data_IF_934778957763
#
_entry.id   IF_934778957763
#
_cell.length_a   1.000
_cell.length_b   1.000
_cell.length_c   1.000
_cell.angle_alpha   90.00
_cell.angle_beta   90.00
_cell.angle_gamma   90.00
#
_symmetry.space_group_name_H-M   'P 1'
#
loop_
_entity.id
_entity.type
_entity.pdbx_description
1 polymer ?
#
# COMPACT_ATOMS: atom_id res chain seq x y z
N UNK A 1 -17.73 -41.48 14.77
CA UNK A 1 -17.57 -40.17 13.75
C UNK A 1 -16.33 -39.33 14.19
N UNK A 2 -15.48 -39.16 13.90
CA UNK A 2 -13.88 -38.15 13.81
C UNK A 2 -14.19 -37.31 13.26
N UNK A 3 -14.27 -36.14 13.61
CA UNK A 3 -14.45 -34.75 12.67
C UNK A 3 -12.67 -34.64 12.60
N UNK A 4 -12.77 -34.79 11.21
CA UNK A 4 -10.93 -34.10 11.18
C UNK A 4 -11.12 -32.44 10.64
N UNK A 5 -10.14 -32.28 11.68
CA UNK A 5 -9.93 -30.53 11.54
C UNK A 5 -8.83 -30.55 10.30
N UNK A 6 -9.24 -29.34 9.22
CA UNK A 6 -8.88 -29.25 7.99
C UNK A 6 -7.47 -28.70 8.25
N UNK A 7 -6.71 -28.78 7.71
CA UNK A 7 -4.98 -28.34 7.78
C UNK A 7 -5.21 -26.93 7.81
N UNK A 8 -5.16 -25.83 8.67
CA UNK A 8 -4.80 -24.87 8.25
C UNK A 8 -3.76 -24.63 7.72
N UNK A 9 -3.67 -24.05 6.15
CA UNK A 9 -2.18 -23.58 5.88
C UNK A 9 -2.12 -22.46 6.42
N UNK A 10 -0.81 -22.81 7.49
CA UNK A 10 -0.64 -21.48 7.55
C UNK A 10 0.05 -20.36 7.22
N UNK A 11 -1.02 -18.93 7.13
CA UNK A 11 -0.41 -18.00 6.38
C UNK A 11 1.10 -17.48 6.10
N UNK A 12 1.77 -17.82 5.28
CA UNK A 12 2.94 -18.05 4.95
C UNK A 12 3.26 -16.18 4.82
N UNK A 13 3.96 -15.38 6.61
CA UNK A 13 3.89 -14.55 6.53
C UNK A 13 5.34 -14.20 5.90
N UNK A 14 5.10 -13.19 4.57
CA UNK A 14 6.50 -12.75 4.09
C UNK A 14 6.61 -11.56 5.15
N UNK A 15 8.11 -11.84 5.90
CA UNK A 15 8.26 -10.75 6.88
C UNK A 15 8.74 -9.75 5.83
N UNK A 16 8.51 -8.18 6.40
CA UNK A 16 8.72 -7.02 5.31
C UNK A 16 10.26 -7.06 5.88
N UNK A 17 11.04 -6.64 4.32
CA UNK A 17 12.01 -6.44 4.15
C UNK A 17 12.71 -5.39 3.79
N UNK A 18 13.70 -4.57 3.90
CA UNK A 18 14.11 -2.83 4.03
C UNK A 18 14.21 -2.83 2.57
N UNK A 19 14.15 -1.88 1.94
CA UNK A 19 14.88 -1.24 0.51
C UNK A 19 16.35 -1.64 0.51
N UNK A 20 16.98 -1.44 -0.69
CA UNK A 20 18.28 -1.36 -0.77
C UNK A 20 18.89 0.07 -0.07
N UNK A 21 20.37 0.08 0.45
CA UNK A 21 21.05 0.90 0.74
C UNK A 21 21.07 2.12 -0.28
N UNK A 22 20.55 3.72 0.11
CA UNK A 22 20.21 4.79 -0.77
C UNK A 22 18.97 4.65 -1.41
N UNK A 23 18.08 3.93 -1.06
CA UNK A 23 16.30 4.25 -1.36
C UNK A 23 15.62 3.33 0.19
N UNK A 24 14.06 4.36 -0.60
CA UNK A 24 13.27 4.29 0.51
C UNK A 24 12.15 2.96 0.25
N UNK A 25 11.60 2.95 1.05
CA UNK A 25 10.29 2.41 1.16
C UNK A 25 9.05 3.09 1.65
N UNK A 26 8.01 3.08 0.98
CA UNK A 26 6.86 3.71 1.18
C UNK A 26 5.73 2.54 1.37
N UNK A 27 5.33 2.10 2.40
CA UNK A 27 4.26 1.03 2.68
C UNK A 27 2.87 2.29 2.41
N UNK A 28 1.89 1.50 1.60
CA UNK A 28 0.90 2.29 1.79
C UNK A 28 -0.42 0.90 2.32
N UNK A 29 -1.25 1.82 2.71
CA UNK A 29 -2.32 0.69 2.92
C UNK A 29 -3.99 1.51 2.98
N UNK A 30 -4.77 1.21 3.32
CA UNK A 30 -6.30 1.30 2.92
C UNK A 30 -7.53 1.10 3.67
N UNK A 31 -7.91 1.24 5.17
CA UNK A 31 -9.14 0.84 5.52
C UNK A 31 -10.14 1.03 5.11
N UNK A 32 -10.94 0.56 5.12
CA UNK A 32 -12.50 0.65 4.92
C UNK A 32 -13.31 0.43 5.91
N UNK A 33 -14.45 1.33 7.03
CA UNK A 33 -15.33 0.88 7.75
C UNK A 33 -16.58 0.61 7.06
N UNK A 34 -17.09 -0.44 6.78
CA UNK A 34 -18.58 -0.35 6.29
C UNK A 34 -19.56 0.07 6.89
N UNK A 35 -19.57 -0.01 8.93
CA UNK A 35 -20.74 0.28 8.86
C UNK A 35 -20.47 1.58 9.89
N UNK A 36 -19.57 2.22 9.17
CA UNK A 36 -19.32 4.19 9.49
C UNK A 36 -19.36 5.02 7.75
N UNK A 37 -19.29 3.86 6.87
CA UNK A 37 -19.10 4.16 5.23
C UNK A 37 -18.11 5.06 5.28
N UNK A 38 -16.74 5.26 6.61
CA UNK A 38 -15.58 5.99 6.42
C UNK A 38 -14.21 4.83 5.75
N UNK A 39 -13.20 6.03 5.33
CA UNK A 39 -12.32 5.22 5.00
C UNK A 39 -11.12 5.93 5.39
N UNK A 40 -10.31 5.18 5.88
CA UNK A 40 -8.71 5.62 6.72
C UNK A 40 -7.99 5.58 5.38
N UNK A 41 -6.85 6.16 5.32
CA UNK A 41 -5.73 5.95 4.04
C UNK A 41 -3.85 6.49 5.16
N UNK A 42 -3.78 5.39 4.70
CA UNK A 42 -2.21 5.34 5.48
C UNK A 42 -1.19 5.29 4.17
N UNK A 43 0.11 6.01 4.40
CA UNK A 43 1.49 5.88 4.53
C UNK A 43 2.00 6.05 5.03
N UNK A 44 3.81 4.47 5.08
CA UNK A 44 4.70 4.87 6.04
C UNK A 44 5.77 4.66 5.34
N UNK A 45 6.79 5.47 5.44
CA UNK A 45 8.40 5.80 4.38
C UNK A 45 9.30 5.23 5.41
N UNK A 46 9.85 3.85 4.68
CA UNK A 46 11.60 3.51 5.82
C UNK A 46 12.29 3.55 5.15
N UNK A 47 13.61 3.89 5.40
CA UNK A 47 15.01 3.97 4.85
C UNK A 47 15.24 2.21 4.71
N UNK A 48 16.52 1.87 4.51
CA UNK A 48 17.00 0.83 4.34
C UNK A 48 17.44 0.02 6.11
N UNK A 49 17.39 0.78 6.97
CA UNK A 49 17.61 0.93 8.41
C UNK A 49 16.04 0.31 9.11
N UNK A 50 15.33 0.67 8.22
CA UNK A 50 13.83 0.16 8.96
C UNK A 50 13.30 1.48 9.54
N UNK A 51 14.12 2.49 9.55
CA UNK A 51 13.91 4.09 10.43
C UNK A 51 13.04 4.45 9.59
N UNK A 52 11.66 5.04 10.25
CA UNK A 52 10.39 5.55 9.68
C UNK A 52 11.11 7.40 9.52
N UNK A 53 11.18 7.60 7.88
CA UNK A 53 11.68 8.91 7.94
C UNK A 53 10.26 9.74 7.39
N UNK A 54 9.27 9.68 6.86
CA UNK A 54 7.95 10.33 6.93
C UNK A 54 6.88 9.47 7.08
N UNK A 55 5.50 9.68 6.82
CA UNK A 55 4.23 9.25 6.78
C UNK A 55 3.39 10.18 6.86
N UNK A 56 2.07 9.38 6.84
CA UNK A 56 0.83 10.49 6.75
C UNK A 56 -0.25 9.22 7.00
N UNK A 57 -1.19 9.99 7.48
CA UNK A 57 -2.66 9.38 7.32
C UNK A 57 -3.71 10.68 7.17
N UNK A 58 -5.18 9.95 6.38
CA UNK A 58 -6.02 10.83 5.82
C UNK A 58 -7.47 10.01 5.91
N UNK A 59 -8.45 11.24 6.33
CA UNK A 59 -9.93 10.35 6.20
C UNK A 59 -10.68 10.18 5.16
N UNK A 60 -11.43 10.22 4.36
CA UNK A 60 -12.78 10.56 3.32
C UNK A 60 -13.47 9.59 3.73
N UNK A 61 -14.37 10.17 2.80
CA UNK A 61 -16.03 9.86 3.90
C UNK A 61 -16.21 9.36 1.90
N UNK A 62 -17.25 8.70 2.02
CA UNK A 62 -18.36 8.36 0.79
C UNK A 62 -17.96 7.66 -0.44
N UNK A 63 -16.66 6.85 0.00
CA UNK A 63 -15.96 5.72 -0.88
C UNK A 63 -16.61 4.51 -0.70
N UNK A 64 -16.37 3.91 -2.04
CA UNK A 64 -17.44 2.60 -1.81
C UNK A 64 -16.31 1.24 -2.39
N UNK A 65 -15.11 1.49 -2.82
CA UNK A 65 -14.66 0.43 -3.78
C UNK A 65 -13.54 0.44 -3.00
N UNK A 66 -12.92 -0.83 -2.27
CA UNK A 66 -11.07 -1.29 -1.71
C UNK A 66 -10.29 -0.95 -2.74
N UNK A 67 -10.61 -0.94 -3.75
CA UNK A 67 -9.50 -0.76 -5.21
C UNK A 67 -9.48 1.21 -4.80
N UNK A 68 -10.31 2.19 -4.92
CA UNK A 68 -10.40 3.40 -5.04
C UNK A 68 -9.60 4.19 -3.51
N UNK A 69 -10.13 3.15 -2.68
CA UNK A 69 -9.09 3.19 -1.22
C UNK A 69 -7.53 3.14 -1.13
N UNK A 70 -7.57 2.18 -1.85
CA UNK A 70 -5.99 1.99 -2.04
C UNK A 70 -4.98 2.72 -3.15
N UNK A 71 -6.28 3.26 -4.15
CA UNK A 71 -5.98 4.34 -5.21
C UNK A 71 -5.71 5.62 -4.42
N UNK A 72 -6.46 5.77 -3.62
CA UNK A 72 -6.58 7.35 -2.59
C UNK A 72 -5.85 6.97 -1.82
N UNK A 73 -4.97 6.65 -1.15
CA UNK A 73 -3.89 5.91 -0.53
C UNK A 73 -2.47 6.27 -0.85
N UNK A 74 -2.71 5.64 -2.08
CA UNK A 74 -1.45 5.84 -3.17
C UNK A 74 -1.33 7.47 -3.68
N UNK A 75 -1.97 7.83 -3.84
CA UNK A 75 -1.62 9.16 -4.39
C UNK A 75 -1.49 10.14 -2.94
N UNK A 76 -1.65 9.50 -1.60
CA UNK A 76 -1.42 10.34 -0.69
C UNK A 76 -0.06 10.21 -0.44
N UNK A 77 0.47 8.75 -0.72
CA UNK A 77 1.94 8.37 -0.66
C UNK A 77 2.78 8.90 -1.71
N UNK A 78 1.95 9.18 -2.92
CA UNK A 78 2.85 10.47 -3.80
C UNK A 78 3.48 11.92 -3.52
N UNK A 79 2.20 12.42 -2.95
CA UNK A 79 1.93 13.57 -2.58
C UNK A 79 3.01 13.84 -1.50
N UNK A 80 2.82 13.00 -0.29
CA UNK A 80 4.19 12.84 0.79
C UNK A 80 5.34 12.51 0.32
N UNK A 81 5.99 11.99 -0.55
CA UNK A 81 6.93 11.53 -1.58
C UNK A 81 7.58 12.88 -2.00
N UNK A 82 6.83 13.58 -2.97
CA UNK A 82 6.93 14.91 -4.05
C UNK A 82 7.14 15.99 -2.82
N UNK A 83 6.32 16.36 -1.84
CA UNK A 83 6.34 17.22 -0.68
C UNK A 83 7.49 17.11 0.33
N UNK A 84 8.15 16.05 0.56
CA UNK A 84 9.44 16.21 1.14
C UNK A 84 10.60 15.79 0.34
N UNK A 85 10.45 15.53 -0.91
CA UNK A 85 12.21 15.93 -1.55
C UNK A 85 12.08 14.33 -1.38
N UNK A 86 11.83 13.02 -1.40
CA UNK A 86 11.77 11.81 -0.99
C UNK A 86 12.28 11.06 -2.32
N UNK A 87 13.47 10.78 -2.85
CA UNK A 87 13.82 10.23 -3.46
C UNK A 87 15.51 9.22 -3.66
N UNK A 88 15.45 7.99 -4.26
CA UNK A 88 14.31 6.95 -4.78
C UNK A 88 13.60 6.02 -3.79
N UNK A 89 12.39 6.30 -4.35
CA UNK A 89 11.52 5.78 -3.69
C UNK A 89 10.76 4.42 -4.43
N UNK A 90 10.51 3.32 -3.29
CA UNK A 90 9.77 1.99 -3.56
C UNK A 90 8.44 2.11 -3.06
N UNK A 91 7.62 1.78 -3.88
CA UNK A 91 6.09 1.71 -3.19
C UNK A 91 5.73 0.07 -3.21
N UNK A 92 4.98 0.09 -2.31
CA UNK A 92 4.48 -1.34 -1.73
C UNK A 92 3.17 -1.34 -1.13
N UNK A 93 1.95 -1.73 -2.10
CA UNK A 93 0.67 -2.03 -1.87
C UNK A 93 0.60 -3.72 -1.96
N UNK A 94 -0.59 -3.71 -1.28
CA UNK A 94 -1.07 -5.30 -0.86
C UNK A 94 -1.96 -5.59 -2.11
N UNK A 95 -2.78 -4.31 -2.93
CA UNK A 95 -3.83 -4.55 -3.86
C UNK A 95 -3.11 -4.61 -5.27
N UNK A 96 -2.97 -5.78 -4.93
CA UNK A 96 -2.55 -6.22 -6.71
C UNK A 96 -3.23 -5.61 -8.12
N UNK A 97 -4.60 -5.32 -7.85
CA UNK A 97 -5.59 -5.78 -9.00
C UNK A 97 -4.97 -3.37 -9.45
N UNK A 98 -4.85 -2.99 -8.20
CA UNK A 98 -4.40 -1.36 -8.48
C UNK A 98 -2.76 -1.70 -9.43
N UNK A 99 -1.76 -2.59 -8.48
CA UNK A 99 -0.47 -2.86 -9.01
C UNK A 99 -0.48 -2.79 -10.51
N UNK A 100 -1.32 -4.35 -10.82
CA UNK A 100 -1.43 -4.17 -12.12
C UNK A 100 -2.47 -3.20 -13.04
N UNK A 101 -3.30 -2.24 -12.48
CA UNK A 101 -3.71 -1.12 -13.33
C UNK A 101 -2.82 0.09 -13.72
N UNK A 102 -1.86 0.22 -12.66
CA UNK A 102 -0.60 1.08 -13.01
C UNK A 102 0.17 0.91 -14.13
N UNK A 103 0.52 -0.59 -14.28
CA UNK A 103 1.54 -1.34 -14.76
C UNK A 103 1.04 -1.34 -16.56
N UNK A 104 0.04 -1.72 -16.30
CA UNK A 104 -0.82 -1.80 -17.94
C UNK A 104 -0.80 -0.22 -18.54
N UNK A 105 -0.85 0.78 -18.00
CA UNK A 105 -0.87 2.05 -18.69
C UNK A 105 0.26 2.60 -18.87
N UNK A 106 1.64 1.84 -18.64
CA UNK A 106 2.95 2.08 -18.74
C UNK A 106 3.06 1.41 -20.24
N UNK A 107 2.28 0.46 -20.72
CA UNK A 107 2.78 -0.29 -21.81
C UNK A 107 1.86 0.03 -23.11
N UNK A 108 1.17 0.96 -22.96
CA UNK A 108 0.14 1.46 -23.78
C UNK A 108 0.86 2.51 -24.70
N UNK A 109 2.26 3.02 -24.97
CA UNK A 109 3.08 3.66 -24.92
C UNK A 109 3.46 3.40 -26.71
N UNK A 110 2.53 3.23 -27.35
CA UNK A 110 3.10 3.08 -29.15
C UNK A 110 2.75 4.76 -29.19
N UNK A 111 3.29 5.48 -28.99
CA UNK A 111 3.80 6.58 -30.27
C UNK A 111 5.61 7.10 -30.31
#
# INVERSE_FOLDING_TARGET
>A
MVWGTKPTIGRLVKPWSPPPVGWLKANIDGAFDQATHTVRLGVVIRDATGTVVAGACEQCDHVWSPLVVEALASRLACSVVTDNHLAPVIFESDCLQLVQAIRAESDDRYF
#
